data_IF_487736350846
#
_entry.id   IF_487736350846
#
_cell.length_a   1.000
_cell.length_b   1.000
_cell.length_c   1.000
_cell.angle_alpha   90.00
_cell.angle_beta   90.00
_cell.angle_gamma   90.00
#
_symmetry.space_group_name_H-M   'P 1'
#
loop_
_entity.id
_entity.type
_entity.pdbx_description
1 polymer ?
#
# COMPACT_ATOMS: atom_id res chain seq x y z
N UNK A 1 -12.61 -13.28 3.79
CA UNK A 1 -12.99 -11.97 4.68
C UNK A 1 -14.60 -12.12 4.67
N UNK A 2 -15.08 -11.76 5.79
CA UNK A 2 -16.09 -11.26 6.07
C UNK A 2 -16.65 -9.93 6.42
N UNK A 3 -17.77 -8.90 5.42
CA UNK A 3 -17.99 -7.94 5.82
C UNK A 3 -19.33 -7.39 6.51
N UNK A 4 -19.81 -6.98 7.55
CA UNK A 4 -20.89 -6.78 7.93
C UNK A 4 -21.44 -5.38 8.29
N UNK A 5 -22.50 -4.52 7.66
CA UNK A 5 -22.30 -2.85 7.81
C UNK A 5 -21.37 -2.33 7.48
N UNK A 6 -20.56 -2.52 6.61
CA UNK A 6 -19.36 -1.74 5.95
C UNK A 6 -18.19 -1.85 6.35
N UNK A 7 -18.06 -2.87 7.89
CA UNK A 7 -16.73 -3.44 8.59
C UNK A 7 -16.53 -4.38 8.31
N UNK A 8 -15.25 -4.65 8.21
CA UNK A 8 -14.88 -6.30 8.05
C UNK A 8 -14.61 -7.00 9.55
N UNK A 9 -15.49 -7.25 9.90
CA UNK A 9 -15.97 -8.56 11.38
C UNK A 9 -15.00 -9.48 10.69
N UNK A 10 -14.80 -10.20 10.16
CA UNK A 10 -13.16 -11.00 9.86
C UNK A 10 -12.22 -11.46 8.97
N UNK A 11 -11.32 -11.81 9.25
CA UNK A 11 -10.60 -12.32 8.47
C UNK A 11 -9.55 -13.26 8.29
N UNK A 12 -9.40 -14.12 7.52
CA UNK A 12 -8.75 -15.16 7.93
C UNK A 12 -8.73 -16.23 6.61
N UNK A 13 -8.27 -17.15 6.93
CA UNK A 13 -8.06 -19.05 5.98
C UNK A 13 -9.47 -19.50 5.09
N UNK A 14 -9.42 -19.19 3.87
CA UNK A 14 -10.71 -19.81 2.63
C UNK A 14 -11.47 -21.01 3.41
N UNK A 15 -10.58 -21.57 4.71
CA UNK A 15 -10.96 -23.00 5.49
C UNK A 15 -11.78 -22.54 6.36
N UNK A 16 -10.89 -21.39 6.93
CA UNK A 16 -12.32 -20.39 7.96
C UNK A 16 -13.32 -19.82 7.69
N UNK A 17 -13.28 -19.30 6.56
CA UNK A 17 -14.10 -18.20 5.53
C UNK A 17 -15.44 -19.70 5.34
N UNK A 18 -15.52 -20.33 4.86
CA UNK A 18 -16.69 -21.34 4.93
C UNK A 18 -17.39 -21.86 5.97
N UNK A 19 -17.05 -21.55 7.51
CA UNK A 19 -17.96 -21.40 8.71
C UNK A 19 -19.27 -20.36 8.70
N UNK A 20 -18.50 -19.05 7.72
CA UNK A 20 -19.42 -18.21 7.82
C UNK A 20 -20.27 -18.10 6.79
N UNK A 21 -19.93 -19.13 5.76
CA UNK A 21 -20.93 -19.01 4.54
C UNK A 21 -22.70 -19.18 4.57
N UNK A 22 -23.23 -19.57 5.40
CA UNK A 22 -24.48 -20.32 5.10
C UNK A 22 -25.06 -18.94 6.17
N UNK A 23 -24.45 -17.84 6.75
CA UNK A 23 -25.09 -17.23 7.26
C UNK A 23 -24.99 -15.64 6.61
N UNK A 24 -24.81 -15.58 5.22
CA UNK A 24 -23.74 -14.34 4.83
C UNK A 24 -25.11 -14.21 3.24
N UNK A 25 -25.26 -12.75 3.13
CA UNK A 25 -26.08 -12.62 1.76
C UNK A 25 -25.36 -12.94 0.77
N UNK A 26 -24.20 -12.71 0.21
CA UNK A 26 -23.21 -12.67 -0.47
C UNK A 26 -21.77 -13.49 -0.35
N UNK A 27 -21.68 -14.37 -1.39
CA UNK A 27 -19.90 -14.68 -1.45
C UNK A 27 -19.51 -14.18 -2.60
N UNK A 28 -18.50 -13.89 -2.57
CA UNK A 28 -17.50 -13.33 -3.62
C UNK A 28 -16.50 -14.25 -4.18
N UNK A 29 -16.11 -14.62 -4.90
CA UNK A 29 -14.65 -15.75 -4.84
C UNK A 29 -13.99 -14.60 -5.69
N UNK A 30 -12.98 -14.34 -5.08
CA UNK A 30 -11.40 -13.39 -5.20
C UNK A 30 -11.04 -14.26 -6.86
N UNK A 31 -11.10 -15.15 -6.87
CA UNK A 31 -10.49 -15.96 -7.80
C UNK A 31 -8.64 -16.13 -7.80
N UNK A 32 -8.33 -16.13 -6.44
CA UNK A 32 -6.76 -16.32 -5.98
C UNK A 32 -6.11 -14.28 -6.34
N UNK A 33 -7.13 -13.26 -6.73
CA UNK A 33 -6.63 -11.91 -6.67
C UNK A 33 -6.65 -11.31 -5.24
N UNK A 34 -5.45 -10.32 -5.16
CA UNK A 34 -4.59 -9.96 -3.98
C UNK A 34 -5.87 -9.01 -3.27
N UNK A 35 -5.91 -9.31 -1.83
CA UNK A 35 -7.09 -7.92 -1.24
C UNK A 35 -5.98 -7.09 -0.58
N UNK A 36 -6.23 -5.88 -0.84
CA UNK A 36 -5.09 -4.82 0.07
C UNK A 36 -5.39 -3.38 -0.15
N UNK A 37 -5.28 -2.43 1.04
CA UNK A 37 -5.97 -1.11 0.71
C UNK A 37 -5.37 -0.45 -0.64
N UNK A 38 -6.02 0.52 -0.83
CA UNK A 38 -5.65 1.14 -2.19
C UNK A 38 -4.89 2.28 -1.47
N UNK A 39 -3.48 2.65 -2.53
CA UNK A 39 -2.79 3.73 -1.89
C UNK A 39 -3.28 5.35 -2.18
N UNK A 40 -2.87 6.16 -1.76
CA UNK A 40 -3.35 7.49 -1.78
C UNK A 40 -2.24 8.55 -2.52
N UNK A 41 -2.47 9.49 -2.47
CA UNK A 41 -2.13 10.09 -3.49
C UNK A 41 -2.52 11.39 -2.91
N UNK A 42 -1.26 12.22 -2.57
CA UNK A 42 -0.85 13.20 -1.34
C UNK A 42 -0.47 15.16 -2.08
N UNK A 43 -0.66 15.23 -3.47
CA UNK A 43 -0.14 15.48 -4.48
C UNK A 43 -1.75 16.10 -5.58
N UNK A 44 -2.45 14.95 -5.74
CA UNK A 44 -3.49 14.80 -6.58
C UNK A 44 -4.73 14.39 -5.73
N UNK A 45 -6.25 15.58 -5.57
CA UNK A 45 -6.96 15.49 -5.10
C UNK A 45 -8.01 14.50 -5.28
N UNK A 46 -7.94 14.01 -6.85
CA UNK A 46 -8.40 12.85 -8.17
C UNK A 46 -8.09 12.33 -8.84
N UNK A 47 -7.10 11.48 -8.43
CA UNK A 47 -5.87 10.56 -8.69
C UNK A 47 -6.90 9.66 -9.51
N UNK A 48 -6.02 8.60 -10.55
CA UNK A 48 -6.91 7.12 -11.19
C UNK A 48 -6.50 5.95 -10.25
N UNK A 49 -7.83 5.62 -9.80
CA UNK A 49 -8.31 4.33 -9.26
C UNK A 49 -7.53 3.48 -10.13
N UNK A 50 -7.33 3.25 -11.63
CA UNK A 50 -6.34 2.55 -12.20
C UNK A 50 -5.15 2.27 -12.18
N UNK A 51 -4.26 3.26 -11.57
CA UNK A 51 -3.09 3.58 -10.81
C UNK A 51 -3.30 3.27 -9.85
N UNK A 52 -4.32 2.77 -9.22
CA UNK A 52 -4.44 2.13 -7.82
C UNK A 52 -4.59 3.15 -6.36
N UNK A 53 -4.81 4.32 -6.74
CA UNK A 53 -5.18 5.11 -5.85
C UNK A 53 -6.51 5.53 -5.41
N UNK A 54 -7.33 4.99 -4.49
CA UNK A 54 -8.52 5.05 -3.69
C UNK A 54 -8.94 6.42 -3.36
N UNK A 55 -8.14 7.23 -2.90
CA UNK A 55 -8.22 8.13 -2.24
C UNK A 55 -6.96 9.32 -2.43
N UNK A 56 -7.37 10.66 -3.00
CA UNK A 56 -6.33 11.57 -3.20
C UNK A 56 -6.84 13.25 -2.44
N UNK A 57 -5.74 13.50 -2.15
CA UNK A 57 -5.77 14.11 -1.49
C UNK A 57 -4.38 15.68 -2.03
N UNK A 58 -4.74 17.51 -1.91
CA UNK A 58 -4.24 18.33 -2.24
C UNK A 58 -3.85 18.97 -1.32
N UNK A 59 -2.57 18.11 -0.51
CA UNK A 59 -1.57 18.11 0.98
C UNK A 59 -0.44 19.13 0.87
N UNK A 60 -0.62 20.05 2.22
CA UNK A 60 0.91 20.79 2.35
C UNK A 60 2.19 20.29 2.51
N UNK A 61 2.07 19.10 2.57
CA UNK A 61 2.99 18.15 3.00
C UNK A 61 4.34 18.27 2.05
N UNK A 62 5.44 19.02 2.03
CA UNK A 62 6.94 19.45 1.17
C UNK A 62 6.79 18.06 0.52
N UNK A 63 7.14 18.19 -0.87
CA UNK A 63 7.77 16.91 -1.77
C UNK A 63 9.04 17.01 -2.52
N UNK A 64 9.82 16.14 -2.01
CA UNK A 64 10.61 15.97 -2.21
C UNK A 64 10.85 15.01 -3.95
N UNK A 65 11.58 16.00 -5.13
CA UNK A 65 11.41 15.26 -6.47
C UNK A 65 12.96 15.79 -6.78
N UNK A 66 13.74 15.21 -7.04
CA UNK A 66 15.08 15.47 -7.79
C UNK A 66 15.60 16.90 -6.65
N UNK A 67 15.68 16.40 -5.56
CA UNK A 67 16.49 17.47 -4.95
C UNK A 67 17.80 17.31 -4.78
N UNK A 68 18.33 18.33 -4.49
CA UNK A 68 20.17 18.36 -4.22
C UNK A 68 20.16 17.77 -3.07
N UNK A 69 21.71 16.96 -2.39
CA UNK A 69 21.97 16.44 -0.95
C UNK A 69 21.62 17.43 -0.05
N UNK A 70 21.86 18.78 0.00
CA UNK A 70 21.89 19.84 0.49
C UNK A 70 20.84 20.23 1.01
N UNK A 71 19.68 20.11 -0.05
CA UNK A 71 18.20 20.36 0.21
C UNK A 71 17.34 18.53 1.56
N UNK A 72 18.47 17.82 1.05
CA UNK A 72 18.28 16.55 2.29
C UNK A 72 18.59 16.47 3.21
N UNK A 73 19.58 17.36 3.34
CA UNK A 73 20.42 17.64 4.59
C UNK A 73 19.68 18.62 5.78
N UNK A 74 19.61 19.77 5.21
CA UNK A 74 18.33 20.35 5.76
C UNK A 74 16.90 20.24 6.12
N UNK A 75 16.69 19.00 5.52
CA UNK A 75 14.90 18.49 5.90
C UNK A 75 15.31 17.58 6.65
N UNK A 76 16.33 16.56 6.96
CA UNK A 76 16.36 15.68 7.63
C UNK A 76 15.76 15.09 8.35
N UNK A 77 15.39 16.48 9.43
CA UNK A 77 14.24 15.69 10.16
C UNK A 77 12.64 16.40 10.54
N UNK A 78 12.47 17.02 9.33
CA UNK A 78 11.25 17.38 8.63
C UNK A 78 9.94 16.35 8.18
N UNK A 79 8.80 16.17 7.72
CA UNK A 79 8.31 15.24 7.29
C UNK A 79 8.11 15.72 6.26
N UNK A 80 8.01 14.65 5.26
CA UNK A 80 8.34 14.71 3.63
C UNK A 80 7.28 13.47 3.27
N UNK A 81 6.83 14.18 1.70
CA UNK A 81 6.24 13.08 0.66
C UNK A 81 8.10 12.69 -0.08
N UNK A 82 8.05 12.07 -0.68
CA UNK A 82 9.27 11.83 -1.20
C UNK A 82 8.74 11.02 -3.02
N UNK A 83 9.13 11.51 -4.29
CA UNK A 83 9.54 10.82 -4.96
C UNK A 83 10.13 10.13 -5.43
N UNK A 84 10.46 8.44 -4.97
CA UNK A 84 11.56 7.53 -4.99
C UNK A 84 12.42 7.79 -6.48
N UNK A 85 13.10 8.99 -6.51
CA UNK A 85 14.12 8.84 -7.68
C UNK A 85 15.51 9.35 -6.91
N UNK A 86 16.85 8.88 -7.56
CA UNK A 86 17.73 9.31 -6.91
C UNK A 86 18.25 10.98 -7.25
N UNK A 87 18.67 11.72 -6.78
CA UNK A 87 19.04 11.12 -5.17
C UNK A 87 18.07 11.66 -4.31
N UNK A 88 17.77 10.15 -3.38
CA UNK A 88 16.75 10.30 -2.45
C UNK A 88 17.49 9.54 -1.16
N UNK A 89 16.91 9.94 0.19
CA UNK A 89 16.83 9.41 1.56
C UNK A 89 16.02 8.61 2.02
N UNK A 90 15.09 7.67 1.42
CA UNK A 90 14.43 7.05 1.97
C UNK A 90 14.56 5.87 3.06
N UNK A 91 15.46 5.09 3.10
CA UNK A 91 15.84 3.84 4.10
C UNK A 91 16.25 5.06 5.22
N UNK A 92 17.14 6.00 5.03
CA UNK A 92 17.83 6.77 6.30
C UNK A 92 16.82 7.39 7.12
N UNK A 93 15.69 8.59 6.24
CA UNK A 93 14.86 9.19 6.86
C UNK A 93 13.92 8.16 7.56
N UNK A 94 13.37 6.59 7.03
CA UNK A 94 12.40 5.31 7.88
C UNK A 94 12.95 5.05 8.66
N UNK A 95 14.35 4.68 8.97
CA UNK A 95 15.28 4.04 10.21
C UNK A 95 15.08 4.85 11.14
N UNK A 96 15.13 6.47 10.89
CA UNK A 96 15.10 7.40 11.69
C UNK A 96 14.40 7.97 12.24
N UNK A 97 12.68 7.21 11.97
CA UNK A 97 11.62 7.15 12.43
C UNK A 97 10.98 8.57 11.75
N UNK A 98 11.51 9.02 11.02
CA UNK A 98 11.13 10.51 10.19
C UNK A 98 9.78 10.63 9.57
N UNK A 99 8.76 10.85 9.85
CA UNK A 99 7.69 10.59 9.54
C UNK A 99 7.40 11.11 7.42
N UNK A 100 7.68 9.75 6.59
CA UNK A 100 7.50 9.79 5.34
C UNK A 100 6.45 8.73 4.67
N UNK A 101 6.38 9.84 3.52
CA UNK A 101 5.02 8.93 2.56
C UNK A 101 5.90 8.83 1.25
N UNK A 102 5.08 8.28 0.45
CA UNK A 102 6.02 7.79 -0.90
C UNK A 102 4.86 8.65 -1.94
N UNK A 103 5.43 9.34 -3.23
CA UNK A 103 4.23 9.52 -4.02
C UNK A 103 5.15 9.49 -5.27
N UNK A 104 4.06 9.10 -6.24
CA UNK A 104 4.33 8.86 -7.85
C UNK A 104 4.98 9.78 -8.26
N UNK A 105 6.01 9.60 -9.47
CA UNK A 105 6.66 10.41 -10.14
C UNK A 105 5.48 10.81 -11.40
N UNK A 106 5.52 11.57 -12.07
CA UNK A 106 5.09 12.64 -13.08
C UNK A 106 5.65 11.43 -14.49
N UNK A 107 5.96 10.66 -14.62
CA UNK A 107 6.51 9.54 -15.71
C UNK A 107 6.11 8.01 -15.67
N UNK A 108 5.79 7.84 -14.01
CA UNK A 108 5.47 6.55 -13.32
C UNK A 108 4.30 6.82 -12.52
N UNK A 109 2.71 7.38 -12.76
CA UNK A 109 2.13 7.54 -12.10
C UNK A 109 1.16 6.71 -11.55
N UNK A 110 1.44 5.46 -11.67
CA UNK A 110 1.01 4.43 -10.74
C UNK A 110 1.64 3.67 -9.18
N UNK A 111 0.71 3.51 -8.44
CA UNK A 111 1.61 3.13 -7.05
C UNK A 111 2.33 1.90 -7.30
N UNK A 112 2.25 1.08 -7.56
CA UNK A 112 2.80 -0.25 -7.77
C UNK A 112 4.10 -0.08 -8.36
N UNK A 113 3.92 1.05 -9.64
CA UNK A 113 5.45 2.12 -10.17
C UNK A 113 6.50 2.00 -9.31
N UNK A 114 5.60 3.18 -8.21
CA UNK A 114 5.81 3.67 -6.95
C UNK A 114 6.37 2.89 -6.13
N UNK A 115 6.19 1.87 -5.93
CA UNK A 115 6.61 0.92 -5.02
C UNK A 115 7.91 0.12 -5.72
N UNK A 116 8.15 0.02 -6.82
CA UNK A 116 8.94 -0.67 -7.61
C UNK A 116 10.13 0.09 -7.68
N UNK A 117 9.83 1.47 -7.74
CA UNK A 117 11.15 2.48 -7.89
C UNK A 117 11.57 2.57 -6.44
N UNK A 118 11.03 2.64 -5.23
CA UNK A 118 11.41 2.73 -3.80
C UNK A 118 12.30 1.72 -3.89
N UNK A 119 12.36 0.44 -4.37
CA UNK A 119 13.16 -0.84 -4.10
C UNK A 119 14.15 -0.86 -4.93
N UNK A 120 14.27 -1.11 -6.42
CA UNK A 120 15.20 -1.22 -7.45
C UNK A 120 15.40 0.03 -8.00
N UNK A 121 14.87 1.45 -8.03
CA UNK A 121 15.43 2.42 -9.36
C UNK A 121 16.09 3.71 -8.16
N UNK A 122 16.07 3.20 -7.06
CA UNK A 122 17.10 4.26 -6.23
C UNK A 122 18.41 3.57 -5.68
N UNK A 123 18.93 4.79 -4.92
CA UNK A 123 20.56 3.91 -4.62
C UNK A 123 20.36 3.01 -3.64
N UNK A 124 20.70 1.74 -3.90
CA UNK A 124 20.91 0.35 -3.32
C UNK A 124 20.86 0.74 -1.69
N UNK A 125 22.33 1.83 -1.17
CA UNK A 125 21.83 1.73 0.43
C UNK A 125 20.75 3.17 0.82
N UNK A 126 20.17 3.60 -0.12
CA UNK A 126 18.57 4.27 0.60
C UNK A 126 17.67 2.98 -0.05
N UNK A 127 17.63 2.28 -0.66
CA UNK A 127 16.24 1.79 -1.06
C UNK A 127 15.97 0.81 -0.21
N UNK A 128 14.48 0.46 -0.01
CA UNK A 128 13.63 0.02 1.16
C UNK A 128 12.76 -0.92 0.30
N UNK A 129 12.39 -2.21 1.33
CA UNK A 129 11.47 -3.03 1.14
C UNK A 129 10.50 -3.47 0.21
N UNK A 130 9.73 -3.70 -0.13
CA UNK A 130 8.83 -3.71 -0.73
C UNK A 130 7.37 -3.58 -0.01
N UNK A 131 7.59 -3.74 1.24
CA UNK A 131 6.78 -3.83 2.23
C UNK A 131 6.72 -2.38 3.15
N UNK A 132 8.08 -1.86 2.99
CA UNK A 132 8.22 -0.28 3.40
C UNK A 132 7.28 0.35 2.41
N UNK A 133 7.81 0.52 1.39
CA UNK A 133 7.03 0.89 0.55
C UNK A 133 5.81 1.11 0.30
N UNK A 134 5.24 -0.15 0.16
CA UNK A 134 3.76 -0.66 -0.08
C UNK A 134 2.83 0.60 1.61
N UNK A 135 3.82 0.25 2.65
CA UNK A 135 3.19 0.98 3.81
C UNK A 135 3.33 2.20 3.52
N UNK A 136 4.30 3.29 3.22
CA UNK A 136 4.52 4.23 2.77
C UNK A 136 3.11 5.15 1.80
N UNK A 137 2.97 4.24 0.53
CA UNK A 137 1.65 4.44 0.00
C UNK A 137 0.55 4.35 0.79
N UNK A 138 -0.05 4.12 1.59
CA UNK A 138 -0.80 3.39 2.23
C UNK A 138 -1.01 4.25 3.23
N UNK A 139 -0.94 3.05 4.87
CA UNK A 139 -0.79 3.79 6.18
C UNK A 139 0.33 5.06 6.47
N UNK A 140 1.39 5.25 5.78
CA UNK A 140 2.04 6.29 5.78
C UNK A 140 1.57 7.54 5.21
N UNK A 141 0.79 7.47 4.17
CA UNK A 141 0.35 8.73 3.83
C UNK A 141 -0.56 8.88 4.49
N UNK A 142 -2.08 8.11 4.99
CA UNK A 142 -2.83 8.21 5.74
C UNK A 142 -2.79 9.06 7.14
N UNK A 143 -1.09 8.75 7.50
CA UNK A 143 -0.57 9.17 8.78
C UNK A 143 -0.19 11.03 8.57
N UNK A 144 0.17 10.86 7.16
CA UNK A 144 0.36 12.31 7.07
C UNK A 144 -0.70 13.04 7.25
N UNK A 145 -1.49 12.85 6.25
CA UNK A 145 -3.47 13.43 6.32
C UNK A 145 -3.97 13.68 7.34
N UNK A 146 -3.24 13.10 9.11
CA UNK A 146 -3.74 13.40 10.09
C UNK A 146 -4.76 11.94 10.47
N UNK A 147 -5.01 11.01 9.91
CA UNK A 147 -5.82 9.95 9.85
C UNK A 147 -5.24 8.47 9.92
N UNK A 148 -4.47 8.06 10.78
CA UNK A 148 -3.68 7.17 11.74
C UNK A 148 -3.98 5.80 11.49
N UNK A 149 -5.23 5.41 11.64
CA UNK A 149 -6.44 4.47 12.08
C UNK A 149 -6.74 4.39 10.54
N UNK A 150 -6.05 4.44 9.24
CA UNK A 150 -6.72 4.91 8.09
C UNK A 150 -5.54 3.25 7.29
N UNK A 151 -5.74 2.72 6.35
CA UNK A 151 -4.76 2.30 5.28
C UNK A 151 -4.65 1.22 5.99
N UNK A 152 -5.20 0.51 6.53
CA UNK A 152 -4.93 -1.12 6.97
C UNK A 152 -6.04 -1.68 6.76
N UNK A 153 -6.19 -3.22 6.64
CA UNK A 153 -7.45 -3.83 6.66
C UNK A 153 -7.12 -4.93 7.76
N UNK A 154 -8.24 -4.66 8.65
CA UNK A 154 -8.19 -5.05 10.41
C UNK A 154 -9.63 -5.70 10.72
N UNK A 155 -9.79 -6.16 11.04
CA UNK A 155 -10.82 -6.54 11.59
C UNK A 155 -11.52 -5.10 12.45
N UNK A 156 -12.82 -4.48 12.93
CA UNK A 156 -13.26 -3.65 12.63
C UNK A 156 -12.93 -2.45 11.93
N UNK A 157 -12.39 -2.44 10.85
CA UNK A 157 -11.65 -1.38 10.12
C UNK A 157 -13.17 -1.28 8.93
N UNK A 158 -13.56 -0.10 8.45
CA UNK A 158 -13.95 -0.06 7.46
C UNK A 158 -13.45 -0.62 6.13
N UNK A 159 -14.16 -1.35 5.48
CA UNK A 159 -13.96 -2.14 4.38
C UNK A 159 -14.37 -1.33 3.03
N UNK A 160 -12.81 -0.41 2.22
CA UNK A 160 -12.64 -0.13 1.58
C UNK A 160 -11.04 -0.28 0.93
N UNK A 161 -11.00 -0.83 0.14
CA UNK A 161 -10.21 -1.63 -0.62
C UNK A 161 -9.83 -2.08 -1.50
N UNK A 162 -8.21 -2.60 -2.72
CA UNK A 162 -8.70 -2.97 -3.75
C UNK A 162 -8.37 -4.05 -3.79
N UNK A 163 -9.45 -4.68 -4.81
CA UNK A 163 -8.90 -6.21 -5.78
C UNK A 163 -8.11 -6.27 -6.41
N UNK A 164 -6.83 -6.45 -6.48
CA UNK A 164 -5.94 -6.70 -7.72
C UNK A 164 -5.67 -7.88 -8.44
N UNK A 165 -5.73 -7.92 -9.70
CA UNK A 165 -5.28 -9.13 -10.59
C UNK A 165 -3.90 -9.17 -10.42
N UNK A 166 -3.84 -10.22 -10.04
CA UNK A 166 -1.68 -10.84 -9.76
C UNK A 166 -1.85 -12.04 -10.65
N UNK A 167 -0.81 -12.34 -11.44
CA UNK A 167 -0.26 -13.31 -12.18
C UNK A 167 -0.03 -14.63 -10.81
N UNK A 168 1.15 -13.65 -9.94
CA UNK A 168 1.64 -14.74 -9.09
C UNK A 168 1.74 -14.01 -7.98
N UNK A 169 2.01 -14.62 -6.73
CA UNK A 169 2.07 -13.87 -5.81
C UNK A 169 3.48 -14.35 -4.82
N UNK A 170 4.33 -13.72 -4.34
CA UNK A 170 5.74 -14.30 -4.08
C UNK A 170 5.91 -14.19 -2.64
N UNK A 171 6.02 -14.88 -1.88
CA UNK A 171 6.08 -14.64 -0.38
C UNK A 171 7.89 -14.21 0.05
N UNK A 172 7.52 -13.16 0.37
CA UNK A 172 9.75 -12.67 0.80
C UNK A 172 9.77 -13.28 1.97
N UNK A 173 10.10 -14.15 2.36
CA UNK A 173 10.87 -14.79 3.57
C UNK A 173 10.92 -13.31 4.76
N UNK A 174 10.00 -13.06 5.81
CA UNK A 174 9.80 -11.96 6.57
C UNK A 174 11.46 -12.01 7.55
N UNK A 175 11.28 -10.58 7.98
CA UNK A 175 12.45 -10.05 8.90
C UNK A 175 11.01 -10.06 10.20
N UNK A 176 11.89 -10.31 11.50
CA UNK A 176 11.12 -11.01 12.27
C UNK A 176 10.37 -10.00 13.36
N UNK A 177 10.30 -8.44 12.83
CA UNK A 177 9.72 -8.14 13.75
C UNK A 177 8.12 -7.37 13.43
N UNK A 178 7.46 -6.91 12.52
CA UNK A 178 6.36 -6.26 12.12
C UNK A 178 5.13 -7.11 12.25
N UNK A 179 4.05 -6.59 12.58
CA UNK A 179 2.86 -7.43 12.94
C UNK A 179 1.65 -6.69 11.84
N UNK A 180 1.10 -7.70 11.53
CA UNK A 180 -0.65 -7.39 11.06
C UNK A 180 -0.88 -7.18 9.82
N UNK A 181 -1.47 -8.05 8.61
CA UNK A 181 -1.57 -8.17 7.30
C UNK A 181 -1.65 -9.50 6.94
N UNK A 182 -3.15 -10.24 6.46
CA UNK A 182 -3.52 -11.81 6.38
C UNK A 182 -4.34 -11.52 5.25
N UNK A 183 -3.96 -12.75 4.39
CA UNK A 183 -4.71 -13.60 3.29
C UNK A 183 -4.55 -15.25 3.61
N UNK A 184 -3.84 -15.62 4.75
CA UNK A 184 -3.18 -17.22 5.31
C UNK A 184 -3.93 -17.71 5.08
N UNK A 185 -3.92 -18.92 5.15
CA UNK A 185 -4.30 -20.32 5.43
C UNK A 185 -3.71 -20.63 6.54
N UNK A 186 -2.28 -20.43 7.15
CA UNK A 186 -1.33 -20.27 8.70
C UNK A 186 -0.44 -19.70 8.86
N UNK A 187 -0.24 -18.32 8.57
CA UNK A 187 0.81 -17.43 8.94
C UNK A 187 2.31 -17.28 8.25
N UNK A 188 2.92 -16.61 7.40
CA UNK A 188 3.58 -15.77 7.76
C UNK A 188 3.94 -14.98 5.91
N UNK A 189 3.61 -14.10 6.77
CA UNK A 189 3.77 -12.39 5.79
C UNK A 189 3.03 -12.70 3.87
N UNK A 190 1.87 -11.83 4.09
CA UNK A 190 1.46 -12.28 2.29
C UNK A 190 2.25 -12.03 1.58
N UNK A 191 2.80 -12.91 0.40
CA UNK A 191 3.79 -12.14 -0.40
C UNK A 191 3.50 -11.31 -0.81
N UNK A 192 4.02 -10.01 -1.26
CA UNK A 192 3.89 -9.14 -2.10
C UNK A 192 3.79 -9.29 -3.62
N UNK A 193 3.58 -9.12 -4.87
CA UNK A 193 3.10 -9.69 -6.33
C UNK A 193 4.92 -9.39 -6.43
N UNK A 194 5.63 -9.98 -7.39
CA UNK A 194 6.96 -9.96 -7.24
C UNK A 194 7.35 -8.57 -8.40
N UNK A 195 8.12 -7.72 -7.67
CA UNK A 195 8.69 -6.02 -8.16
C UNK A 195 9.94 -6.48 -8.89
N UNK A 196 10.23 -7.83 -9.58
CA UNK A 196 11.89 -7.72 -10.07
C UNK A 196 11.11 -6.82 -11.93
N UNK A 197 12.55 -6.15 -11.98
CA UNK A 197 12.37 -5.48 -13.43
C UNK A 197 12.00 -6.66 -14.53
N UNK A 198 10.86 -6.19 -14.98
CA UNK A 198 10.27 -6.98 -16.40
C UNK A 198 9.05 -7.52 -16.18
N UNK A 199 8.64 -7.94 -14.54
CA UNK A 199 7.09 -8.45 -14.04
C UNK A 199 6.13 -7.37 -14.58
N UNK A 200 5.13 -8.16 -14.67
CA UNK A 200 4.17 -7.74 -14.76
C UNK A 200 3.10 -6.84 -13.36
N UNK A 201 3.16 -5.90 -13.09
CA UNK A 201 2.62 -5.13 -11.92
C UNK A 201 1.00 -5.13 -11.69
N UNK A 202 0.61 -5.50 -10.67
CA UNK A 202 -0.99 -5.60 -10.44
C UNK A 202 -1.44 -4.52 -10.50
N UNK A 203 -3.13 -4.92 -11.42
CA UNK A 203 -3.99 -4.35 -11.69
C UNK A 203 -5.26 -3.98 -11.46
N UNK A 204 -5.96 -3.61 -10.77
CA UNK A 204 -7.10 -2.75 -10.28
C UNK A 204 -7.93 -3.55 -11.15
N UNK A 205 -8.81 -4.36 -10.45
CA UNK A 205 -9.89 -5.36 -10.91
C UNK A 205 -11.24 -4.90 -10.54
N UNK A 206 -11.12 -4.78 -9.23
CA UNK A 206 -12.11 -4.20 -8.37
C UNK A 206 -12.24 -3.27 -7.05
N UNK A 207 -13.08 -2.34 -7.27
CA UNK A 207 -12.72 -1.14 -5.82
C UNK A 207 -13.62 -1.62 -4.79
N UNK A 208 -13.27 -1.88 -3.50
CA UNK A 208 -14.70 -2.25 -2.49
C UNK A 208 -14.34 -0.70 -1.85
N UNK A 209 -15.47 0.37 -1.63
CA UNK A 209 -16.15 1.14 -0.79
C UNK A 209 -17.17 1.09 -0.13
N UNK A 210 -16.57 0.81 1.49
CA UNK A 210 -17.81 0.94 2.25
C UNK A 210 -18.38 -0.11 2.22
N UNK A 211 -17.52 -1.80 2.31
CA UNK A 211 -18.39 -2.78 2.11
C UNK A 211 -18.74 -3.09 0.88
N UNK A 212 -18.89 -2.72 0.08
CA UNK A 212 -19.76 -2.74 -1.26
C UNK A 212 -18.55 -2.60 -2.46
N UNK A 213 -18.76 -3.59 -3.38
CA UNK A 213 -18.18 -3.47 -4.57
C UNK A 213 -18.40 -2.10 -5.71
N UNK A 214 -17.74 -1.67 -6.39
CA UNK A 214 -18.02 -0.66 -7.53
C UNK A 214 -18.48 -1.16 -8.56
N UNK A 215 -19.39 -1.13 -9.03
CA UNK A 215 -20.08 -1.80 -10.00
C UNK A 215 -19.20 -1.64 -11.77
#
# INVERSE_FOLDING_TARGET
MLIEDSVVSWIGADTGAEVHRPDVDEVVDLRGDLVAPGFVHLTDPAPSVEQGFIHGARSEIPVADRWVPEAWDRAAQETLAVVPRDPCRLRSRIAAGVPTALVPGHQCPGGWQTVRAAVHEVDPQEAISARAAFSALTRGAWRLLGHPDRGVLEVGSTATFLQWEVNDLVVETPDERITNWSTDPRSATPGLPPLQDERVLPTVRRVWRDGRPDR
#
